data_IF_640100543712
#
_entry.id   IF_640100543712
#
_cell.length_a   1.000
_cell.length_b   1.000
_cell.length_c   1.000
_cell.angle_alpha   90.00
_cell.angle_beta   90.00
_cell.angle_gamma   90.00
#
_symmetry.space_group_name_H-M   'P 1'
#
loop_
_entity.id
_entity.type
_entity.pdbx_description
1 polymer ?
#
# COMPACT_ATOMS: atom_id res chain seq x y z
N UNK A 1 34.50 38.88 99.53
CA UNK A 1 35.00 37.60 100.24
C UNK A 1 34.27 36.87 99.34
N UNK A 2 35.48 36.12 98.63
CA UNK A 2 35.81 34.65 97.61
C UNK A 2 34.92 34.16 97.58
N UNK A 3 35.13 33.19 96.74
CA UNK A 3 35.87 32.60 95.67
C UNK A 3 35.88 32.06 94.02
N UNK A 4 36.82 32.46 92.72
CA UNK A 4 36.84 31.41 92.03
C UNK A 4 36.42 29.93 92.47
N UNK A 5 35.66 29.56 91.42
CA UNK A 5 36.51 28.27 90.79
C UNK A 5 36.33 28.19 89.12
N UNK A 6 37.03 27.57 88.44
CA UNK A 6 37.51 26.99 86.93
C UNK A 6 36.94 25.58 87.04
N UNK A 7 36.22 25.29 85.58
CA UNK A 7 36.72 23.92 85.22
C UNK A 7 35.61 24.16 83.74
N UNK A 8 36.70 23.66 82.84
CA UNK A 8 36.62 23.58 81.54
C UNK A 8 36.28 22.12 81.39
N UNK A 9 35.35 22.21 80.46
CA UNK A 9 34.69 20.33 79.99
C UNK A 9 34.38 20.66 78.39
N UNK A 10 34.72 20.30 77.89
CA UNK A 10 34.95 20.10 76.29
C UNK A 10 33.80 18.81 76.39
N UNK A 11 32.20 19.14 75.84
CA UNK A 11 31.36 18.13 75.39
C UNK A 11 30.72 18.38 73.99
N UNK A 12 31.94 18.83 73.29
CA UNK A 12 30.62 19.41 72.04
C UNK A 12 31.06 18.82 70.36
N UNK A 13 31.91 18.33 70.77
CA UNK A 13 32.91 17.49 69.22
C UNK A 13 32.74 16.16 68.74
N UNK A 14 31.93 15.55 69.92
CA UNK A 14 31.87 14.02 69.47
C UNK A 14 30.38 13.94 68.60
N UNK A 15 29.42 14.53 68.73
CA UNK A 15 28.25 14.51 68.60
C UNK A 15 28.01 14.97 67.00
N UNK A 16 28.80 16.24 66.50
CA UNK A 16 28.91 16.25 65.18
C UNK A 16 29.56 15.36 64.00
N UNK A 17 30.19 14.52 64.49
CA UNK A 17 30.71 13.38 63.04
C UNK A 17 30.02 12.60 63.09
N UNK A 18 29.19 11.92 63.88
CA UNK A 18 28.16 11.00 63.80
C UNK A 18 27.07 11.22 63.26
N UNK A 19 26.73 12.40 63.28
CA UNK A 19 25.56 13.26 61.98
C UNK A 19 25.35 12.93 60.88
N UNK A 20 26.82 13.21 60.04
CA UNK A 20 27.28 13.24 59.09
C UNK A 20 27.50 12.13 58.08
N UNK A 21 27.45 10.91 58.83
CA UNK A 21 27.76 9.66 58.44
C UNK A 21 26.69 9.44 58.02
N UNK A 22 25.38 9.48 58.16
CA UNK A 22 23.79 8.83 57.78
C UNK A 22 23.12 9.22 56.69
N UNK A 23 23.80 10.38 56.44
CA UNK A 23 23.13 11.05 55.19
C UNK A 23 23.85 11.03 53.55
N UNK A 24 24.63 9.81 53.88
CA UNK A 24 25.17 9.58 52.10
C UNK A 24 25.35 8.39 51.48
N UNK A 25 23.52 7.82 52.54
CA UNK A 25 23.59 6.27 52.20
C UNK A 25 21.95 5.88 51.22
N UNK A 26 21.28 7.16 50.76
CA UNK A 26 20.03 7.78 50.61
C UNK A 26 19.83 8.06 48.78
N UNK A 27 20.47 7.74 48.36
CA UNK A 27 20.57 7.85 47.37
C UNK A 27 21.48 6.82 46.04
N UNK A 28 20.84 5.87 45.20
CA UNK A 28 20.70 5.69 44.25
C UNK A 28 20.02 4.40 44.14
N UNK A 29 18.59 3.80 44.22
CA UNK A 29 17.92 3.53 43.87
C UNK A 29 17.27 3.85 42.06
N UNK A 30 18.35 3.44 41.43
CA UNK A 30 18.23 3.10 39.89
C UNK A 30 17.14 2.47 39.69
N UNK A 31 15.88 2.96 39.41
CA UNK A 31 14.58 1.65 39.26
C UNK A 31 14.96 1.86 37.63
N UNK A 32 15.72 1.06 37.25
CA UNK A 32 15.80 0.65 36.19
C UNK A 32 14.41 0.05 35.28
N UNK A 33 13.64 1.11 34.61
CA UNK A 33 12.62 0.78 34.33
C UNK A 33 12.86 -0.63 32.99
N UNK A 34 12.25 -1.45 32.67
CA UNK A 34 12.52 -2.09 31.97
C UNK A 34 11.75 -1.46 30.66
N UNK A 35 12.89 -1.15 29.87
CA UNK A 35 12.33 -0.62 28.49
C UNK A 35 11.67 -1.73 27.72
N UNK A 36 10.05 -1.86 28.10
CA UNK A 36 9.52 -2.89 26.92
C UNK A 36 9.59 -2.50 26.00
N UNK A 37 11.01 -3.54 24.90
CA UNK A 37 10.73 -3.42 23.62
C UNK A 37 9.62 -3.40 22.77
N UNK A 38 9.02 -2.71 22.37
CA UNK A 38 7.56 -2.36 21.75
C UNK A 38 7.84 -3.41 20.18
N UNK A 39 6.92 -4.24 20.57
CA UNK A 39 6.68 -5.71 19.56
C UNK A 39 6.24 -4.52 18.33
N UNK A 40 7.24 -5.50 17.12
CA UNK A 40 6.44 -4.43 16.08
C UNK A 40 5.41 -4.38 16.03
N UNK A 41 4.88 -3.35 15.22
CA UNK A 41 3.28 -3.32 15.07
C UNK A 41 2.77 -4.02 14.09
N UNK A 42 1.88 -4.76 14.40
CA UNK A 42 1.40 -5.66 13.18
C UNK A 42 0.35 -4.95 11.90
N UNK A 43 0.87 -5.58 10.91
CA UNK A 43 0.60 -4.57 10.15
C UNK A 43 -0.84 -5.69 9.32
N UNK A 44 -1.17 -5.08 8.67
CA UNK A 44 -2.42 -5.85 7.59
C UNK A 44 -1.93 -6.74 6.49
N UNK A 45 -2.26 -7.60 6.59
CA UNK A 45 -2.02 -8.79 5.44
C UNK A 45 -3.00 -9.30 4.78
N UNK A 46 -2.94 -9.15 3.20
CA UNK A 46 -4.55 -9.62 2.62
C UNK A 46 -4.01 -10.13 1.67
N UNK A 47 -4.55 -11.52 1.41
CA UNK A 47 -4.57 -11.90 0.04
C UNK A 47 -5.65 -11.55 -1.54
N UNK A 48 -5.04 -11.18 -2.14
CA UNK A 48 -5.97 -10.94 -3.53
C UNK A 48 -5.96 -12.20 -4.23
N UNK A 49 -7.09 -12.47 -4.50
CA UNK A 49 -7.72 -13.66 -5.13
C UNK A 49 -8.72 -12.90 -6.28
N UNK A 50 -8.83 -13.96 -7.22
CA UNK A 50 -9.91 -13.61 -8.09
C UNK A 50 -11.24 -14.10 -7.77
N UNK A 51 -12.66 -13.20 -8.16
CA UNK A 51 -13.49 -14.37 -7.76
C UNK A 51 -13.97 -15.34 -8.28
N UNK A 52 -14.96 -15.98 -7.54
CA UNK A 52 -15.61 -17.28 -7.98
C UNK A 52 -16.31 -17.24 -9.38
N UNK A 53 -15.84 -18.22 -10.40
CA UNK A 53 -15.91 -17.58 -11.66
C UNK A 53 -15.21 -17.04 -12.86
N UNK A 54 -14.01 -16.72 -12.81
CA UNK A 54 -13.03 -16.26 -13.24
C UNK A 54 -12.63 -14.45 -13.37
N UNK A 55 -11.94 -14.57 -13.25
CA UNK A 55 -11.16 -13.05 -12.87
C UNK A 55 -10.88 -12.56 -14.37
N UNK A 56 -11.13 -11.53 -14.46
CA UNK A 56 -10.68 -10.65 -15.61
C UNK A 56 -9.71 -9.07 -15.58
N UNK A 57 -9.09 -8.74 -15.65
CA UNK A 57 -8.54 -7.35 -16.13
C UNK A 57 -9.07 -7.37 -17.61
N UNK A 58 -10.19 -6.53 -17.35
CA UNK A 58 -10.82 -6.04 -19.20
C UNK A 58 -10.66 -4.59 -19.54
N UNK A 59 -10.20 -4.61 -20.73
CA UNK A 59 -9.88 -3.10 -21.40
C UNK A 59 -11.75 -3.36 -22.56
N UNK A 60 -11.77 -2.24 -22.70
CA UNK A 60 -12.68 -1.68 -23.67
C UNK A 60 -12.50 -0.41 -24.24
N UNK A 61 -12.55 -0.65 -25.65
CA UNK A 61 -12.23 0.48 -26.56
C UNK A 61 -13.61 0.34 -27.73
N UNK A 62 -13.78 1.42 -27.28
CA UNK A 62 -14.99 2.08 -28.51
C UNK A 62 -14.57 2.36 -30.08
N UNK A 63 -14.40 1.55 -30.87
CA UNK A 63 -14.47 1.65 -32.02
C UNK A 63 -16.08 0.94 -33.15
N UNK A 64 -16.02 1.41 -34.23
CA UNK A 64 -16.79 0.96 -35.16
C UNK A 64 -17.45 -0.54 -34.77
N UNK A 65 -16.35 -1.68 -34.68
CA UNK A 65 -16.33 -2.73 -34.37
C UNK A 65 -16.18 -2.98 -32.85
N UNK A 66 -16.81 -2.98 -31.44
CA UNK A 66 -16.06 -2.82 -29.91
C UNK A 66 -15.10 -3.93 -30.09
N UNK A 67 -13.91 -3.15 -29.31
CA UNK A 67 -12.93 -3.80 -29.24
C UNK A 67 -12.69 -4.17 -28.00
N UNK A 68 -13.14 -5.51 -27.22
CA UNK A 68 -13.56 -5.77 -25.88
C UNK A 68 -11.89 -7.24 -25.48
N UNK A 69 -11.53 -7.13 -24.21
CA UNK A 69 -10.79 -8.44 -23.97
C UNK A 69 -10.40 -8.48 -22.78
N UNK A 70 -9.44 -9.30 -22.48
CA UNK A 70 -9.29 -9.75 -21.27
C UNK A 70 -7.63 -10.33 -21.10
N UNK A 71 -7.09 -10.08 -19.78
CA UNK A 71 -5.97 -10.61 -19.71
C UNK A 71 -6.03 -11.54 -18.75
N UNK A 72 -5.21 -12.69 -19.09
CA UNK A 72 -5.45 -14.24 -18.52
C UNK A 72 -4.34 -14.35 -17.15
N UNK A 73 -3.38 -13.73 -17.88
CA UNK A 73 -2.33 -13.82 -16.43
C UNK A 73 -2.09 -12.56 -16.08
N UNK A 74 -2.11 -12.62 -14.74
CA UNK A 74 -1.33 -10.95 -14.02
C UNK A 74 -1.33 -11.23 -12.64
N UNK A 75 -0.80 -10.40 -11.90
CA UNK A 75 -0.38 -10.73 -10.36
C UNK A 75 -0.70 -9.52 -9.86
N UNK A 76 -1.40 -9.22 -8.43
CA UNK A 76 -1.44 -8.02 -7.74
C UNK A 76 -0.63 -8.08 -6.64
N UNK A 77 -0.43 -7.26 -5.75
CA UNK A 77 -0.01 -7.39 -4.52
C UNK A 77 -0.40 -5.60 -3.88
N UNK A 78 -0.98 -6.07 -2.99
CA UNK A 78 -1.18 -4.56 -1.91
C UNK A 78 -0.43 -5.17 -0.13
N UNK A 79 -0.21 -4.34 0.18
CA UNK A 79 1.42 -4.29 0.54
C UNK A 79 1.03 -2.81 2.15
N UNK A 80 0.75 -2.84 3.22
CA UNK A 80 0.31 -2.19 4.02
C UNK A 80 2.12 -1.74 4.89
N UNK A 81 2.10 -0.96 5.59
CA UNK A 81 3.17 -0.87 6.41
C UNK A 81 2.72 -0.41 7.96
N UNK A 82 1.88 0.07 7.99
CA UNK A 82 0.77 0.15 9.21
C UNK A 82 -0.89 -0.19 9.23
N UNK A 83 -1.96 0.20 9.66
CA UNK A 83 -2.83 -0.33 9.80
C UNK A 83 -3.59 1.24 8.98
N UNK A 84 -2.86 2.37 9.27
CA UNK A 84 -3.56 3.25 7.93
C UNK A 84 -4.00 2.84 6.39
N UNK A 85 -5.30 3.05 5.62
CA UNK A 85 -5.18 2.54 4.83
C UNK A 85 -3.60 3.11 3.54
N UNK A 86 -4.08 4.57 4.31
CA UNK A 86 -2.97 5.51 3.30
C UNK A 86 -1.53 4.83 3.10
N UNK A 87 -0.84 4.12 3.76
CA UNK A 87 0.41 3.44 3.95
C UNK A 87 0.24 2.27 2.81
N UNK A 88 -0.85 2.09 1.89
CA UNK A 88 -0.89 1.31 1.16
C UNK A 88 0.25 1.54 -0.30
N UNK A 89 0.62 0.31 -0.31
CA UNK A 89 1.45 0.20 -1.71
C UNK A 89 0.68 -1.18 -2.50
N UNK A 90 0.47 -0.82 -3.82
CA UNK A 90 -0.34 -1.69 -4.86
C UNK A 90 0.36 -1.77 -5.96
N UNK A 91 1.01 -3.23 -6.43
CA UNK A 91 1.44 -3.37 -7.73
C UNK A 91 0.89 -4.57 -8.35
N UNK A 92 0.81 -4.44 -9.59
CA UNK A 92 0.19 -4.39 -10.47
C UNK A 92 0.52 -5.00 -11.60
N UNK A 93 1.25 -6.50 -12.17
CA UNK A 93 1.64 -6.45 -13.22
C UNK A 93 0.80 -7.26 -14.22
N UNK A 94 0.97 -7.83 -15.02
CA UNK A 94 -0.18 -7.93 -16.11
C UNK A 94 1.05 -8.81 -17.26
N UNK A 95 0.78 -10.15 -17.88
CA UNK A 95 1.52 -10.28 -19.49
C UNK A 95 1.06 -9.95 -20.71
N UNK A 96 1.44 -9.05 -21.00
CA UNK A 96 1.17 -8.57 -22.28
C UNK A 96 0.61 -9.41 -23.52
N UNK A 97 0.89 -10.55 -23.49
CA UNK A 97 0.83 -11.94 -24.56
C UNK A 97 0.16 -12.65 -24.19
N UNK A 98 -1.18 -12.39 -22.83
CA UNK A 98 -1.91 -13.31 -22.22
C UNK A 98 -3.55 -12.46 -22.69
N UNK A 99 -3.52 -11.31 -23.42
CA UNK A 99 -4.84 -10.60 -24.03
C UNK A 99 -5.39 -11.92 -24.93
N UNK A 100 -6.58 -11.89 -24.72
CA UNK A 100 -7.30 -13.10 -25.38
C UNK A 100 -9.24 -12.01 -25.51
N UNK A 101 -9.39 -11.64 -26.59
CA UNK A 101 -10.60 -10.98 -27.34
C UNK A 101 -11.59 -11.87 -27.88
N UNK A 102 -11.38 -13.32 -27.62
CA UNK A 102 -12.37 -14.29 -28.31
C UNK A 102 -11.82 -14.29 -29.96
N UNK A 103 -11.11 -13.67 -30.39
CA UNK A 103 -10.12 -13.40 -31.72
C UNK A 103 -8.88 -13.85 -31.74
N UNK A 104 -8.29 -14.54 -32.20
CA UNK A 104 -7.07 -14.98 -32.43
C UNK A 104 -6.33 -13.94 -33.51
N UNK A 105 -7.09 -13.59 -34.46
CA UNK A 105 -6.78 -12.13 -35.42
C UNK A 105 -6.49 -10.86 -34.71
N UNK A 106 -7.65 -10.80 -33.79
CA UNK A 106 -7.66 -9.66 -32.88
C UNK A 106 -6.22 -9.66 -32.09
N UNK A 107 -6.38 -10.87 -31.19
CA UNK A 107 -4.94 -11.03 -30.22
C UNK A 107 -3.86 -11.07 -31.32
N UNK A 108 -3.63 -11.44 -31.67
CA UNK A 108 -2.41 -11.68 -32.89
C UNK A 108 -2.12 -10.02 -33.29
N UNK A 109 -3.16 -8.67 -33.36
CA UNK A 109 -2.73 -7.87 -33.72
C UNK A 109 -2.38 -7.02 -32.61
N UNK A 110 -2.84 -7.47 -31.19
CA UNK A 110 -2.86 -6.15 -29.85
C UNK A 110 -1.32 -6.73 -29.59
N UNK A 111 -0.89 -8.06 -29.68
CA UNK A 111 0.60 -8.65 -29.13
C UNK A 111 1.64 -7.75 -30.36
N UNK A 112 1.14 -7.29 -31.54
CA UNK A 112 2.01 -6.69 -32.21
C UNK A 112 2.81 -5.85 -31.79
N UNK A 113 3.76 -5.14 -32.81
CA UNK A 113 4.22 -4.06 -32.31
C UNK A 113 3.66 -2.69 -32.43
N UNK A 114 2.32 -2.59 -33.13
CA UNK A 114 1.79 -1.18 -33.11
C UNK A 114 0.58 -0.93 -31.74
N UNK A 115 0.32 -2.33 -31.08
CA UNK A 115 -0.40 -2.20 -30.16
C UNK A 115 0.46 -2.30 -28.76
N UNK A 116 0.68 -3.87 -27.69
CA UNK A 116 0.98 -4.06 -26.69
C UNK A 116 2.78 -4.36 -27.09
N UNK A 117 3.06 -4.62 -28.62
CA UNK A 117 4.68 -5.07 -28.50
C UNK A 117 5.10 -5.90 -27.51
N UNK A 118 4.26 -7.37 -26.96
CA UNK A 118 4.16 -7.97 -26.34
C UNK A 118 5.53 -8.58 -26.77
N UNK A 119 6.55 -9.05 -27.35
CA UNK A 119 7.83 -9.69 -27.68
C UNK A 119 8.70 -8.56 -26.87
N UNK A 120 9.24 -7.67 -27.11
CA UNK A 120 9.64 -5.82 -26.45
C UNK A 120 9.04 -5.87 -25.37
N UNK A 121 8.14 -5.83 -24.91
CA UNK A 121 7.55 -5.41 -23.50
C UNK A 121 6.63 -6.63 -23.23
N UNK A 122 7.23 -7.41 -22.26
CA UNK A 122 6.22 -8.57 -21.84
C UNK A 122 5.27 -8.11 -21.07
N UNK A 123 5.14 -7.20 -20.26
CA UNK A 123 4.42 -6.91 -19.13
C UNK A 123 3.73 -5.45 -19.03
N UNK A 124 2.71 -5.02 -19.14
CA UNK A 124 2.16 -4.00 -18.54
C UNK A 124 1.87 -3.83 -16.95
N UNK A 125 2.71 -2.74 -16.54
CA UNK A 125 2.98 -2.70 -14.85
C UNK A 125 1.47 -1.40 -13.91
N UNK A 126 1.53 -0.95 -13.46
CA UNK A 126 0.64 -0.42 -12.54
C UNK A 126 1.48 -0.56 -10.78
N UNK A 127 2.23 0.89 -10.43
CA UNK A 127 2.82 0.93 -9.23
C UNK A 127 2.06 2.41 -8.33
N UNK A 128 1.81 1.93 -7.06
CA UNK A 128 1.71 3.20 -6.58
C UNK A 128 2.12 2.93 -5.05
N UNK A 129 2.32 3.59 -4.36
CA UNK A 129 2.59 4.13 -3.21
C UNK A 129 1.77 4.87 -2.23
N UNK A 130 0.57 5.22 -3.01
CA UNK A 130 0.02 6.18 -2.39
C UNK A 130 -1.81 5.51 -2.32
N UNK A 131 -2.49 5.38 -1.38
CA UNK A 131 -4.09 5.23 -1.24
C UNK A 131 -4.80 6.49 -0.76
N UNK A 132 -5.28 7.28 -1.20
CA UNK A 132 -6.15 8.07 -1.07
C UNK A 132 -7.33 7.53 -1.26
N UNK A 133 -7.84 7.84 0.32
CA UNK A 133 -9.74 7.23 0.60
C UNK A 133 -10.55 8.43 0.09
N UNK A 134 -11.56 8.76 -0.46
CA UNK A 134 -12.35 9.73 -1.16
C UNK A 134 -13.79 9.82 -0.92
N UNK A 135 -13.78 8.26 0.32
CA UNK A 135 -15.30 7.59 0.50
C UNK A 135 -15.22 6.60 1.93
N UNK A 136 -16.44 6.78 1.88
CA UNK A 136 -16.27 5.44 3.13
C UNK A 136 -15.95 3.60 2.35
N UNK A 137 -15.97 3.76 1.20
CA UNK A 137 -15.87 2.67 -0.01
C UNK A 137 -15.01 3.08 -1.12
N UNK A 138 -15.10 4.29 -1.61
CA UNK A 138 -14.28 4.31 -2.97
C UNK A 138 -13.04 4.89 -2.60
N UNK A 139 -11.73 4.73 -3.15
CA UNK A 139 -10.23 5.44 -3.16
C UNK A 139 -10.05 5.46 -4.46
N UNK A 140 -8.76 6.58 -4.43
CA UNK A 140 -8.31 6.95 -5.73
C UNK A 140 -6.81 6.39 -5.03
N UNK A 141 -6.10 5.72 -6.20
CA UNK A 141 -4.68 5.79 -6.16
C UNK A 141 -4.02 5.74 -7.59
N UNK A 142 -3.35 7.47 -7.22
CA UNK A 142 -2.76 7.34 -7.80
C UNK A 142 -1.32 7.08 -7.92
N UNK A 143 -0.46 6.54 -9.65
CA UNK A 143 0.19 5.84 -9.89
C UNK A 143 0.61 5.94 -11.23
N UNK A 144 1.73 5.40 -11.31
CA UNK A 144 2.64 5.18 -12.48
C UNK A 144 2.37 3.69 -13.21
N UNK A 145 1.56 4.01 -14.40
CA UNK A 145 0.83 3.29 -15.49
C UNK A 145 2.33 2.84 -16.11
N UNK A 146 2.34 1.72 -16.73
CA UNK A 146 3.58 1.51 -17.94
C UNK A 146 2.76 0.54 -18.82
N UNK A 147 2.92 0.79 -20.26
CA UNK A 147 2.54 -0.05 -21.27
C UNK A 147 3.59 -0.03 -22.36
N UNK A 148 4.00 -0.51 -23.27
CA UNK A 148 5.18 -0.93 -23.85
C UNK A 148 5.92 -0.11 -23.38
N UNK A 149 6.72 -0.11 -22.78
CA UNK A 149 7.67 0.84 -22.02
C UNK A 149 7.94 2.06 -22.05
N UNK A 150 6.83 2.50 -22.09
CA UNK A 150 6.21 3.60 -22.05
C UNK A 150 5.31 4.20 -20.34
N UNK A 151 5.68 4.66 -19.65
CA UNK A 151 4.86 5.22 -17.95
C UNK A 151 4.68 6.51 -18.07
N UNK A 152 3.61 6.46 -17.61
CA UNK A 152 2.57 7.89 -17.27
C UNK A 152 1.78 8.02 -16.22
N UNK A 153 1.83 8.88 -15.32
CA UNK A 153 0.76 8.87 -14.23
C UNK A 153 -0.79 8.82 -14.40
N UNK A 154 -1.15 7.50 -14.18
CA UNK A 154 -2.98 7.26 -13.85
C UNK A 154 -3.20 7.46 -12.48
N UNK A 155 -4.46 7.56 -13.14
CA UNK A 155 -4.95 7.24 -11.17
C UNK A 155 -6.44 5.59 -11.36
N UNK A 156 -5.86 4.81 -10.81
CA UNK A 156 -6.59 3.99 -10.45
C UNK A 156 -8.07 4.25 -9.15
N UNK A 157 -9.50 3.98 -9.80
CA UNK A 157 -10.27 4.51 -8.55
C UNK A 157 -11.18 2.85 -8.27
N UNK A 158 -10.74 2.99 -7.26
CA UNK A 158 -11.23 1.50 -6.38
C UNK A 158 -12.44 1.90 -5.44
N UNK A 159 -13.52 0.90 -5.92
CA UNK A 159 -15.10 0.95 -5.02
C UNK A 159 -14.79 -0.69 -4.44
N UNK A 160 -14.90 -0.78 -2.61
CA UNK A 160 -14.42 -1.90 -2.08
C UNK A 160 -16.18 -2.17 -1.36
N UNK A 161 -16.39 -3.30 -1.55
CA UNK A 161 -17.59 -4.14 -0.85
C UNK A 161 -17.03 -4.43 0.88
N UNK A 162 -17.83 -4.60 1.65
CA UNK A 162 -17.67 -5.77 2.97
C UNK A 162 -16.75 -4.76 3.77
N UNK A 163 -16.32 -3.68 3.67
CA UNK A 163 -15.76 -2.83 4.51
C UNK A 163 -15.76 -2.86 6.11
N UNK A 164 -14.83 -3.43 6.55
CA UNK A 164 -14.81 -4.25 8.07
C UNK A 164 -15.50 -5.47 8.36
N UNK A 165 -15.33 -6.76 7.46
CA UNK A 165 -15.98 -7.94 7.40
C UNK A 165 -14.26 -8.78 7.52
N UNK A 166 -13.57 -7.82 6.82
CA UNK A 166 -12.23 -8.41 6.89
C UNK A 166 -11.85 -9.30 5.15
N UNK A 167 -13.09 -9.18 4.60
CA UNK A 167 -13.14 -9.99 3.20
C UNK A 167 -13.94 -8.49 2.28
N UNK A 168 -13.79 -8.66 0.95
CA UNK A 168 -14.83 -7.64 0.14
C UNK A 168 -14.42 -7.98 -1.46
N UNK A 169 -15.39 -7.46 -2.11
CA UNK A 169 -15.30 -7.32 -3.85
C UNK A 169 -14.45 -5.84 -3.94
N UNK A 170 -13.40 -5.67 -4.53
CA UNK A 170 -12.84 -4.93 -5.29
C UNK A 170 -12.95 -4.43 -6.85
N UNK A 171 -13.86 -3.61 -7.26
CA UNK A 171 -14.04 -2.91 -8.68
C UNK A 171 -12.76 -2.00 -8.70
N UNK A 172 -11.92 -2.11 -9.61
CA UNK A 172 -11.24 -0.83 -10.08
C UNK A 172 -11.65 -0.55 -11.34
N UNK A 173 -11.53 0.48 -11.68
CA UNK A 173 -11.60 1.41 -13.15
C UNK A 173 -10.24 2.55 -13.06
N UNK A 174 -10.17 2.71 -14.53
CA UNK A 174 -8.82 3.29 -14.73
C UNK A 174 -9.24 3.73 -16.65
N UNK A 175 -8.65 4.98 -17.19
CA UNK A 175 -8.88 5.08 -18.21
C UNK A 175 -8.01 5.56 -18.74
N UNK A 176 -7.01 5.19 -20.37
CA UNK A 176 -5.85 6.25 -20.46
C UNK A 176 -6.17 6.45 -21.88
N UNK A 177 -4.99 7.26 -22.44
CA UNK A 177 -5.23 8.09 -24.16
C UNK A 177 -4.08 6.63 -24.50
N UNK A 178 -4.42 5.66 -25.31
CA UNK A 178 -3.62 4.79 -26.02
C UNK A 178 -2.52 5.34 -26.37
N UNK A 179 -2.83 6.64 -27.65
CA UNK A 179 -1.50 7.11 -28.11
C UNK A 179 -0.54 7.88 -27.56
N UNK A 180 -1.03 8.35 -26.34
CA UNK A 180 0.24 8.21 -25.29
C UNK A 180 1.25 7.09 -24.77
N UNK A 181 1.24 6.17 -25.41
CA UNK A 181 1.95 5.06 -25.52
C UNK A 181 2.34 4.53 -26.79
N UNK A 182 2.43 5.35 -27.43
CA UNK A 182 3.22 5.17 -28.59
C UNK A 182 1.96 3.91 -29.81
N UNK A 183 0.68 3.57 -29.38
CA UNK A 183 -0.26 2.73 -29.64
C UNK A 183 -1.03 3.65 -30.88
N UNK A 184 -0.53 4.21 -31.87
CA UNK A 184 -0.71 4.98 -32.85
C UNK A 184 -1.08 4.41 -34.15
N UNK A 185 -1.33 2.94 -34.05
CA UNK A 185 -1.77 2.59 -35.54
C UNK A 185 -3.14 1.90 -35.64
N UNK A 186 -3.95 2.32 -36.75
CA UNK A 186 -5.25 1.87 -36.69
C UNK A 186 -5.35 0.31 -37.10
N UNK A 187 -6.54 -0.29 -37.57
CA UNK A 187 -7.40 -0.98 -37.98
C UNK A 187 -8.12 -0.76 -39.37
N UNK A 188 -7.35 -1.25 -40.31
CA UNK A 188 -7.92 -0.94 -41.70
C UNK A 188 -9.30 -1.27 -41.26
N UNK A 189 -10.21 0.25 -42.54
CA UNK A 189 -11.66 0.09 -42.17
C UNK A 189 -12.34 0.37 -40.56
N UNK A 190 -11.29 -0.01 -39.60
CA UNK A 190 -12.30 0.16 -38.29
C UNK A 190 -11.47 1.62 -37.66
N UNK A 191 -12.56 2.54 -37.43
CA UNK A 191 -12.36 3.77 -36.78
C UNK A 191 -12.80 3.37 -34.99
N UNK A 192 -11.16 3.47 -34.25
CA UNK A 192 -10.52 3.22 -32.48
C UNK A 192 -10.34 4.45 -32.23
N UNK A 193 -11.64 4.74 -31.05
CA UNK A 193 -11.32 5.31 -30.21
C UNK A 193 -9.79 5.03 -29.37
N UNK A 194 -9.34 6.69 -29.08
CA UNK A 194 -7.83 6.70 -28.05
C UNK A 194 -8.38 6.46 -26.76
N UNK A 195 -9.16 6.78 -26.40
CA UNK A 195 -9.63 6.37 -25.41
C UNK A 195 -9.93 4.96 -24.80
N UNK A 196 -9.35 4.38 -23.94
CA UNK A 196 -9.09 2.97 -23.29
C UNK A 196 -9.67 3.12 -21.94
N UNK A 197 -10.99 2.03 -21.99
CA UNK A 197 -11.34 1.89 -20.29
C UNK A 197 -10.80 0.71 -19.66
N UNK A 198 -10.44 0.23 -18.74
CA UNK A 198 -9.96 -0.78 -18.29
C UNK A 198 -10.85 -0.75 -16.56
N UNK A 199 -11.14 -2.50 -16.59
CA UNK A 199 -11.72 -2.88 -15.83
C UNK A 199 -11.10 -3.74 -15.03
N UNK A 200 -11.30 -3.71 -13.42
CA UNK A 200 -10.48 -4.81 -12.21
C UNK A 200 -12.01 -5.38 -11.52
N UNK A 201 -11.83 -6.59 -11.44
CA UNK A 201 -12.61 -6.92 -10.57
C UNK A 201 -11.65 -8.23 -9.37
N UNK A 202 -12.00 -7.54 -8.38
CA UNK A 202 -10.61 -8.12 -7.70
C UNK A 202 -11.76 -9.10 -6.13
N UNK A 203 -11.29 -10.01 -5.22
CA UNK A 203 -12.00 -10.10 -3.93
C UNK A 203 -10.53 -10.49 -3.09
N UNK A 204 -10.20 -9.31 -2.29
CA UNK A 204 -9.67 -9.25 -1.21
C UNK A 204 -10.06 -9.47 0.77
N UNK A 205 -9.29 -10.63 0.82
CA UNK A 205 -9.62 -11.27 2.38
C UNK A 205 -8.05 -10.58 2.96
N UNK A 206 -8.56 -10.51 4.10
CA UNK A 206 -7.63 -10.06 5.33
C UNK A 206 -7.28 -11.37 5.85
N UNK A 207 -5.72 -12.03 5.73
CA UNK A 207 -5.33 -12.90 6.56
C UNK A 207 -4.77 -12.66 8.05
N UNK A 208 -4.48 -12.11 7.90
CA UNK A 208 -3.38 -11.73 9.26
C UNK A 208 -3.58 -9.95 9.84
N UNK A 209 -3.46 -9.49 10.81
CA UNK A 209 -2.96 -8.43 11.33
C UNK A 209 -4.16 -7.26 11.78
N UNK A 210 -4.20 -6.29 12.18
CA UNK A 210 -5.39 -5.38 12.31
C UNK A 210 -6.23 -4.98 11.46
N UNK A 211 -7.44 -4.62 11.50
CA UNK A 211 -8.14 -3.93 10.48
C UNK A 211 -7.75 -2.62 10.36
N UNK A 212 -8.23 -2.41 8.69
CA UNK A 212 -7.40 -0.75 8.07
C UNK A 212 -8.02 -0.17 8.72
N UNK A 213 -7.75 1.07 9.16
CA UNK A 213 -8.35 2.51 9.81
C UNK A 213 -9.14 3.22 9.08
N UNK A 214 -10.32 3.13 8.62
CA UNK A 214 -10.62 3.92 7.18
C UNK A 214 -11.54 4.99 7.87
N UNK A 215 -11.68 6.49 7.10
CA UNK A 215 -12.23 7.51 7.49
C UNK A 215 -13.42 7.48 7.02
N UNK A 216 -14.58 7.58 8.34
CA UNK A 216 -15.66 7.54 8.40
C UNK A 216 -16.27 8.64 7.06
#
# INVERSE_FOLDING_TARGET
MNRIWTGGGSFGEKAYRMRLLVLCLAASILIAFPSRAQAPAEVPVFEITPPVGGFKITFNVKASVPIEGVFEKWEATLKFTSADVTTGILDIKVDAASVNTGSGLKDGKLKGKDFFDAKDNPYITFHSDKIEQTGPTTFNIPGTFTIRGVSKPETLTLTVSGVGTGTGDIKGTMAFDRKEFGMNSGIPFIKIADRVEVTINLKGKRVSGPPLALKQ
#
